data_IF_560262440316
#
_entry.id   IF_560262440316
#
_cell.length_a   1.000
_cell.length_b   1.000
_cell.length_c   1.000
_cell.angle_alpha   90.00
_cell.angle_beta   90.00
_cell.angle_gamma   90.00
#
_symmetry.space_group_name_H-M   'P 1'
#
loop_
_entity.id
_entity.type
_entity.pdbx_description
1 polymer ?
#
# COMPACT_ATOMS: atom_id res chain seq x y z
N UNK A 1 -0.51 7.84 -17.66
CA UNK A 1 -1.26 7.94 -16.08
C UNK A 1 -0.66 9.41 -15.57
N UNK A 2 -1.96 10.14 -14.78
CA UNK A 2 -1.68 11.08 -13.77
C UNK A 2 -0.54 10.86 -12.76
N UNK A 3 0.22 11.76 -12.80
CA UNK A 3 1.63 11.60 -11.10
C UNK A 3 1.18 13.23 -10.92
N UNK A 4 1.56 12.89 -9.28
CA UNK A 4 1.77 14.07 -8.03
C UNK A 4 3.03 14.18 -7.57
N UNK A 5 3.61 15.27 -7.03
CA UNK A 5 4.86 14.90 -6.46
C UNK A 5 4.68 15.48 -4.91
N UNK A 6 5.42 14.00 -4.12
CA UNK A 6 5.24 14.55 -2.95
C UNK A 6 6.56 14.28 -2.47
N UNK A 7 7.38 15.08 -2.09
CA UNK A 7 8.61 15.68 -1.60
C UNK A 7 9.15 14.83 -0.25
N UNK A 8 8.32 14.53 0.45
CA UNK A 8 8.63 13.56 1.62
C UNK A 8 8.99 11.92 1.19
N UNK A 9 7.90 11.91 0.24
CA UNK A 9 8.22 10.21 -0.36
C UNK A 9 9.47 10.09 -1.03
N UNK A 10 9.70 11.36 -2.24
CA UNK A 10 10.80 10.65 -3.56
C UNK A 10 10.86 12.03 -4.52
N UNK A 11 12.01 12.61 -4.93
CA UNK A 11 11.96 13.30 -5.49
C UNK A 11 11.28 12.84 -7.14
N UNK A 12 10.72 11.29 -7.17
CA UNK A 12 10.39 10.95 -8.12
C UNK A 12 8.55 11.35 -8.88
N UNK A 13 8.26 11.55 -9.99
CA UNK A 13 7.17 11.52 -9.98
C UNK A 13 6.64 10.35 -9.50
N UNK A 14 5.30 10.50 -8.69
CA UNK A 14 4.59 9.57 -8.42
C UNK A 14 3.40 8.81 -8.87
N UNK A 15 3.05 7.96 -9.29
CA UNK A 15 1.34 8.01 -9.55
C UNK A 15 0.37 8.59 -9.17
N UNK A 16 -0.84 8.66 -9.09
CA UNK A 16 -1.62 8.59 -8.38
C UNK A 16 -2.52 7.76 -7.72
N UNK A 17 -2.50 6.37 -8.52
CA UNK A 17 -2.48 5.27 -7.92
C UNK A 17 -1.56 4.52 -8.05
N UNK A 18 -1.18 3.57 -7.04
CA UNK A 18 0.22 2.80 -7.23
C UNK A 18 -0.31 1.63 -7.43
N UNK A 19 0.69 0.16 -7.26
CA UNK A 19 0.55 -1.41 -7.73
C UNK A 19 0.60 -1.83 -6.34
N UNK A 20 0.12 -2.45 -5.46
CA UNK A 20 -0.11 -3.37 -4.26
C UNK A 20 0.20 -4.90 -4.61
N UNK A 21 1.28 -5.16 -4.58
CA UNK A 21 2.40 -6.54 -5.01
C UNK A 21 1.43 -7.97 -4.13
N UNK A 22 1.06 -7.48 -2.99
CA UNK A 22 0.71 -8.33 -1.50
C UNK A 22 0.23 -10.16 -2.33
N UNK A 23 -0.93 -9.68 -3.24
CA UNK A 23 -1.51 -11.03 -3.87
C UNK A 23 -0.85 -11.66 -5.02
N UNK A 24 0.24 -11.45 -5.04
CA UNK A 24 1.15 -11.90 -6.37
C UNK A 24 1.83 -13.14 -5.29
N UNK A 25 1.83 -13.16 -4.44
CA UNK A 25 2.42 -14.47 -3.26
C UNK A 25 1.87 -15.05 -2.57
N UNK A 26 -0.03 -14.34 -2.44
CA UNK A 26 -1.01 -15.62 -1.73
C UNK A 26 -1.52 -16.08 -2.75
N UNK A 27 -1.16 -17.49 -2.25
CA UNK A 27 -2.22 -18.85 -3.08
C UNK A 27 -3.89 -18.12 -3.47
N UNK A 28 -4.03 -18.03 -4.70
CA UNK A 28 -5.35 -18.18 -5.12
C UNK A 28 -6.85 -18.87 -4.72
N UNK A 29 -7.53 -18.59 -4.70
CA UNK A 29 -8.98 -19.61 -4.54
C UNK A 29 -9.02 -21.20 -4.86
N UNK A 30 -7.83 -20.97 -5.52
CA UNK A 30 -7.76 -22.76 -6.00
C UNK A 30 -6.59 -23.21 -5.16
N UNK A 31 -5.88 -22.56 -4.31
CA UNK A 31 -4.66 -23.21 -3.88
C UNK A 31 -3.33 -22.81 -4.34
N UNK A 32 -3.12 -22.28 -5.29
CA UNK A 32 -2.20 -22.22 -6.33
C UNK A 32 -1.52 -20.88 -6.14
N UNK A 33 -0.29 -20.99 -6.47
CA UNK A 33 0.41 -19.70 -6.45
C UNK A 33 0.78 -19.24 -7.87
N UNK A 34 0.61 -17.93 -8.53
CA UNK A 34 0.99 -17.48 -9.09
C UNK A 34 2.20 -17.81 -9.63
N UNK A 35 2.43 -18.23 -10.88
CA UNK A 35 4.00 -18.52 -11.81
C UNK A 35 4.64 -17.11 -11.13
N UNK A 36 5.85 -17.33 -10.89
CA UNK A 36 6.51 -16.07 -10.97
C UNK A 36 7.15 -15.27 -11.94
N UNK A 37 7.14 -15.62 -13.19
CA UNK A 37 7.64 -15.65 -14.98
C UNK A 37 6.33 -14.48 -15.15
N UNK A 38 5.20 -14.90 -14.92
CA UNK A 38 3.68 -14.45 -14.71
C UNK A 38 3.73 -12.94 -13.89
N UNK A 39 4.00 -13.48 -12.26
CA UNK A 39 4.25 -12.21 -11.42
C UNK A 39 4.70 -11.32 -12.01
N UNK A 40 5.95 -11.37 -12.45
CA UNK A 40 7.25 -10.25 -13.01
C UNK A 40 6.07 -9.69 -14.58
N UNK A 41 5.62 -10.51 -15.57
CA UNK A 41 5.32 -9.80 -16.29
C UNK A 41 4.21 -9.30 -16.17
N UNK A 42 3.16 -9.47 -14.90
CA UNK A 42 2.08 -8.81 -14.74
C UNK A 42 2.66 -7.53 -13.79
N UNK A 43 3.79 -7.01 -13.49
CA UNK A 43 4.11 -5.72 -12.82
C UNK A 43 4.85 -5.54 -13.54
N UNK A 44 5.60 -5.51 -14.71
CA UNK A 44 6.17 -5.22 -16.13
C UNK A 44 4.72 -4.31 -16.61
N UNK A 45 3.62 -5.48 -17.12
CA UNK A 45 2.30 -4.50 -17.91
C UNK A 45 1.76 -3.38 -17.12
N UNK A 46 2.09 -3.52 -15.54
CA UNK A 46 1.44 -2.56 -14.05
C UNK A 46 2.04 -1.16 -14.89
N UNK A 47 3.96 -1.44 -14.68
CA UNK A 47 5.20 -0.79 -15.24
C UNK A 47 5.22 0.27 -16.42
N UNK A 48 4.37 -0.33 -17.35
CA UNK A 48 3.68 -0.40 -18.92
C UNK A 48 2.80 1.01 -19.22
N UNK A 49 1.65 0.72 -17.98
CA UNK A 49 0.53 1.60 -17.92
C UNK A 49 0.75 2.91 -17.18
N UNK A 50 1.85 2.95 -16.46
CA UNK A 50 2.38 4.06 -15.64
C UNK A 50 2.18 3.48 -14.19
N UNK A 51 1.28 2.54 -13.58
CA UNK A 51 1.45 2.27 -11.73
C UNK A 51 3.47 1.99 -11.38
N UNK A 52 3.71 3.16 -11.37
CA UNK A 52 4.84 3.24 -11.16
C UNK A 52 5.61 3.34 -9.88
N UNK A 53 4.82 2.70 -8.96
CA UNK A 53 4.71 2.86 -7.53
C UNK A 53 4.45 1.68 -6.94
N UNK A 54 5.45 0.79 -6.68
CA UNK A 54 4.83 -0.64 -5.98
C UNK A 54 5.28 -0.61 -4.32
N UNK A 55 4.02 -1.42 -4.05
CA UNK A 55 3.72 -1.95 -2.53
C UNK A 55 4.14 -3.50 -2.02
N UNK A 56 5.12 -3.46 -1.43
CA UNK A 56 5.27 -5.16 -0.98
C UNK A 56 5.91 -5.24 0.49
N UNK A 57 5.67 -6.20 0.92
CA UNK A 57 6.94 -6.39 2.00
C UNK A 57 7.28 -7.70 2.71
N UNK A 58 8.32 -7.24 3.44
CA UNK A 58 9.07 -8.82 3.62
C UNK A 58 8.22 -9.98 3.64
N UNK A 59 6.86 -9.92 4.98
CA UNK A 59 6.33 -10.97 4.89
C UNK A 59 5.12 -11.32 3.97
N UNK A 60 5.37 -10.87 2.63
CA UNK A 60 4.18 -11.65 1.82
C UNK A 60 4.79 -12.46 1.35
N UNK A 61 4.61 -13.43 1.45
CA UNK A 61 5.17 -14.79 1.27
C UNK A 61 3.55 -16.03 1.06
N UNK A 62 3.81 -16.72 0.83
CA UNK A 62 3.31 -18.56 0.63
C UNK A 62 3.31 -18.64 2.36
N UNK A 63 3.99 -19.01 2.91
CA UNK A 63 4.58 -19.32 4.48
C UNK A 63 5.47 -18.99 5.24
N UNK A 64 5.82 -18.94 6.21
CA UNK A 64 6.35 -18.41 6.85
C UNK A 64 8.33 -18.74 6.54
N UNK A 65 8.55 -19.97 5.84
CA UNK A 65 9.75 -20.25 5.50
C UNK A 65 10.27 -19.32 4.14
N UNK A 66 9.03 -18.82 3.82
CA UNK A 66 9.95 -17.90 2.19
C UNK A 66 9.83 -16.25 2.25
N UNK A 67 10.18 -16.17 3.70
CA UNK A 67 9.61 -14.53 3.93
C UNK A 67 10.72 -13.79 3.12
N UNK A 68 10.00 -13.15 2.12
CA UNK A 68 10.99 -12.10 1.27
C UNK A 68 10.52 -12.35 -0.38
N UNK A 69 9.72 -12.97 -0.31
CA UNK A 69 9.41 -13.75 -1.58
C UNK A 69 8.60 -13.41 -2.98
N UNK A 70 7.50 -12.43 -2.31
CA UNK A 70 7.03 -11.08 -2.86
C UNK A 70 8.34 -10.08 -3.48
N UNK A 71 9.11 -9.57 -2.86
CA UNK A 71 10.13 -8.91 -2.69
C UNK A 71 11.16 -9.24 -3.52
N UNK A 72 11.27 -10.56 -4.07
CA UNK A 72 12.07 -10.87 -4.51
C UNK A 72 11.38 -10.64 -6.13
N UNK A 73 10.12 -11.47 -6.36
CA UNK A 73 9.56 -11.07 -7.15
C UNK A 73 9.29 -9.45 -7.72
N UNK A 74 9.06 -8.26 -7.01
CA UNK A 74 8.95 -7.18 -7.00
C UNK A 74 10.31 -6.28 -7.61
N UNK A 75 11.75 -7.22 -6.68
CA UNK A 75 13.12 -6.74 -7.48
C UNK A 75 13.29 -7.17 -8.66
N UNK A 76 13.21 -8.56 -8.91
CA UNK A 76 12.84 -8.79 -10.24
C UNK A 76 12.63 -8.22 -11.81
N UNK A 77 11.45 -7.76 -11.52
CA UNK A 77 10.70 -7.38 -12.26
C UNK A 77 11.04 -5.78 -12.31
N UNK A 78 11.17 -5.17 -11.45
CA UNK A 78 12.07 -3.56 -11.27
C UNK A 78 13.38 -3.65 -11.83
N UNK A 79 14.17 -4.57 -11.66
CA UNK A 79 15.49 -4.69 -12.52
C UNK A 79 15.41 -5.13 -13.98
N UNK A 80 14.41 -5.90 -14.01
CA UNK A 80 14.30 -6.43 -15.48
C UNK A 80 13.43 -5.61 -16.64
N UNK A 81 12.53 -4.60 -15.82
CA UNK A 81 11.63 -3.55 -16.78
C UNK A 81 12.52 -3.01 -18.00
N UNK A 82 12.04 -2.90 -19.35
CA UNK A 82 12.56 -1.78 -19.62
C UNK A 82 12.68 -0.28 -20.11
N UNK A 83 11.85 0.41 -18.74
CA UNK A 83 11.56 2.03 -19.15
C UNK A 83 12.94 2.72 -17.54
N UNK A 84 13.40 1.10 -16.97
CA UNK A 84 14.25 1.53 -16.07
C UNK A 84 14.07 1.73 -14.58
N UNK A 85 15.01 1.37 -13.64
CA UNK A 85 14.54 1.56 -12.07
C UNK A 85 14.39 3.24 -11.27
N UNK A 86 14.71 3.70 -12.25
CA UNK A 86 14.76 5.46 -11.61
C UNK A 86 13.48 6.11 -11.44
N UNK A 87 12.66 4.89 -12.90
CA UNK A 87 11.31 5.56 -12.89
C UNK A 87 9.93 4.55 -11.92
N UNK A 88 10.76 3.83 -11.11
CA UNK A 88 9.98 3.35 -10.34
C UNK A 88 10.20 3.73 -8.55
N UNK A 89 9.17 3.63 -7.80
CA UNK A 89 9.13 4.09 -6.45
C UNK A 89 8.57 2.59 -5.97
N UNK A 90 10.07 1.87 -4.89
CA UNK A 90 9.62 0.45 -4.22
C UNK A 90 9.64 1.20 -2.78
N UNK A 91 8.42 1.23 -2.08
CA UNK A 91 7.77 0.89 -0.78
C UNK A 91 7.61 -0.92 -0.28
N UNK A 92 8.86 -0.77 0.69
CA UNK A 92 8.59 -2.20 1.78
C UNK A 92 8.34 -2.05 2.71
N UNK A 93 8.25 -3.55 3.70
CA UNK A 93 7.75 -3.04 5.24
C UNK A 93 8.10 -3.94 6.05
N UNK A 94 8.37 -3.71 6.86
CA UNK A 94 9.52 -4.54 8.21
C UNK A 94 8.62 -4.11 9.51
N UNK A 95 8.80 -5.48 10.54
CA UNK A 95 8.14 -5.16 12.09
C UNK A 95 7.00 -6.24 12.08
N UNK A 96 6.48 -6.91 11.12
CA UNK A 96 5.75 -8.12 11.25
C UNK A 96 7.23 -9.52 11.38
N UNK A 97 6.43 -10.08 12.41
CA UNK A 97 7.43 -11.65 12.36
C UNK A 97 6.61 -12.66 11.44
N UNK A 98 7.06 -13.93 11.16
CA UNK A 98 6.46 -14.60 10.61
C UNK A 98 7.77 -15.67 10.14
N UNK A 99 6.72 -16.94 11.15
CA UNK A 99 8.01 -18.00 11.53
C UNK A 99 7.06 -18.98 11.03
N UNK A 100 8.02 -20.35 10.81
CA UNK A 100 7.10 -21.65 10.87
C UNK A 100 6.95 -22.10 12.21
N UNK A 101 5.52 -22.67 12.49
CA UNK A 101 5.34 -23.36 13.48
C UNK A 101 4.48 -24.93 13.36
N UNK A 102 4.52 -25.55 14.21
CA UNK A 102 3.87 -27.00 14.24
C UNK A 102 2.81 -26.71 13.42
N UNK A 103 1.75 -26.08 13.84
CA UNK A 103 0.79 -26.13 13.48
C UNK A 103 -0.35 -24.70 12.72
N UNK A 104 0.91 -24.41 11.93
CA UNK A 104 1.14 -23.30 10.56
C UNK A 104 1.95 -22.13 11.29
N UNK A 105 2.21 -21.04 10.74
CA UNK A 105 2.95 -19.86 10.75
C UNK A 105 2.69 -19.39 12.08
N UNK A 106 3.75 -19.07 12.78
CA UNK A 106 3.57 -17.98 14.19
C UNK A 106 3.41 -16.52 13.36
N UNK A 107 3.39 -15.57 14.33
CA UNK A 107 2.99 -14.44 14.26
C UNK A 107 3.05 -13.24 15.08
N UNK A 108 4.45 -12.65 14.74
CA UNK A 108 4.39 -11.70 16.06
C UNK A 108 5.16 -10.27 15.61
N UNK A 109 5.21 -9.75 16.54
CA UNK A 109 5.76 -8.21 15.95
C UNK A 109 6.92 -7.84 16.68
N UNK A 110 8.47 -7.37 16.11
CA UNK A 110 9.42 -6.68 16.65
C UNK A 110 9.61 -5.54 16.46
N UNK A 111 9.90 -4.47 17.00
CA UNK A 111 10.05 -2.76 17.05
C UNK A 111 11.65 -2.49 17.07
N UNK A 112 12.29 -3.81 17.48
CA UNK A 112 13.83 -3.54 18.74
C UNK A 112 14.73 -3.29 17.33
N UNK A 113 15.19 -2.44 17.47
CA UNK A 113 16.54 -1.52 16.54
C UNK A 113 17.03 -2.99 15.94
N UNK A 114 17.93 -4.04 16.35
CA UNK A 114 18.27 -4.89 16.17
C UNK A 114 17.68 -5.62 14.79
N UNK A 115 16.35 -5.96 15.31
CA UNK A 115 15.14 -6.98 14.21
C UNK A 115 15.25 -5.96 13.40
N UNK A 116 14.60 -4.59 13.48
CA UNK A 116 14.90 -4.31 12.13
C UNK A 116 16.03 -3.48 10.97
N UNK A 117 16.89 -3.23 11.48
CA UNK A 117 18.27 -3.73 10.38
C UNK A 117 18.50 -4.88 10.04
N UNK A 118 18.82 -6.28 10.85
CA UNK A 118 18.64 -7.49 9.92
C UNK A 118 17.38 -7.46 9.14
N UNK A 119 15.77 -7.07 9.39
CA UNK A 119 15.38 -7.68 8.71
C UNK A 119 15.08 -6.62 7.09
N UNK A 120 15.74 -5.35 7.17
CA UNK A 120 15.63 -3.91 6.28
C UNK A 120 17.18 -4.33 5.62
N UNK A 121 18.28 -5.35 5.90
CA UNK A 121 19.13 -6.24 5.35
C UNK A 121 18.78 -7.17 4.12
N UNK A 122 18.17 -8.04 5.51
CA UNK A 122 16.86 -8.93 4.32
C UNK A 122 15.94 -8.39 3.15
N UNK A 123 15.37 -7.96 3.37
CA UNK A 123 14.72 -7.15 2.36
C UNK A 123 15.77 -6.44 0.84
N UNK A 124 16.46 -5.75 1.50
CA UNK A 124 17.45 -5.01 0.49
C UNK A 124 18.18 -6.26 -0.62
N UNK A 125 18.49 -7.81 0.68
CA UNK A 125 18.73 -8.42 -0.37
C UNK A 125 17.70 -9.20 -1.21
N UNK A 126 16.78 -9.41 -0.77
CA UNK A 126 15.34 -10.08 -1.52
C UNK A 126 15.10 -8.96 -2.74
N UNK A 127 15.00 -7.63 -2.54
CA UNK A 127 14.58 -7.00 -3.76
C UNK A 127 15.83 -7.16 -4.59
N UNK A 128 17.44 -6.93 -4.07
CA UNK A 128 19.06 -6.65 -5.05
C UNK A 128 18.62 -5.09 -5.48
N UNK A 129 18.08 -4.39 -4.20
CA UNK A 129 18.37 -3.09 -4.54
C UNK A 129 17.64 -2.18 -3.38
N UNK A 130 18.28 -1.16 -2.73
CA UNK A 130 17.91 -0.35 -1.85
C UNK A 130 16.83 0.13 -2.29
N UNK A 131 15.21 -0.12 -1.51
CA UNK A 131 14.12 0.24 -1.56
C UNK A 131 14.07 2.38 -1.38
N UNK A 132 13.30 2.76 -2.11
CA UNK A 132 12.43 4.35 -1.77
C UNK A 132 12.73 4.64 -0.64
N UNK A 133 11.50 3.94 -0.03
CA UNK A 133 10.85 3.38 1.37
C UNK A 133 10.79 2.15 1.94
N UNK A 134 11.05 2.23 3.43
CA UNK A 134 10.86 1.23 4.46
C UNK A 134 9.77 1.61 5.44
N UNK A 135 8.59 0.95 5.48
CA UNK A 135 7.41 1.39 6.41
C UNK A 135 8.20 0.71 7.69
N UNK A 136 7.86 0.66 8.85
CA UNK A 136 7.15 -0.28 9.78
C UNK A 136 5.91 -0.56 9.44
N UNK A 137 5.55 -1.82 9.35
CA UNK A 137 4.51 -2.37 8.93
C UNK A 137 3.49 -2.07 10.43
N UNK A 138 3.79 -2.67 11.61
CA UNK A 138 2.56 -2.64 12.19
C UNK A 138 3.71 -2.60 13.73
N UNK A 139 3.16 -1.35 14.74
CA UNK A 139 3.81 -0.79 16.13
C UNK A 139 3.59 -2.39 16.87
N UNK A 140 5.24 -2.44 17.39
CA UNK A 140 4.66 -3.96 18.12
C UNK A 140 4.53 -3.12 19.80
N UNK A 141 3.81 -2.53 20.16
CA UNK A 141 3.40 -2.10 21.44
C UNK A 141 3.04 -2.68 22.47
N UNK A 142 3.44 -4.21 22.91
CA UNK A 142 3.65 -4.90 24.03
C UNK A 142 4.87 -5.27 24.11
N UNK A 143 6.18 -5.41 23.02
CA UNK A 143 7.35 -6.09 23.39
C UNK A 143 8.37 -4.70 23.28
N UNK A 144 7.81 -3.52 22.51
CA UNK A 144 8.72 -2.49 21.96
C UNK A 144 8.04 -1.25 22.01
N UNK A 145 8.49 -0.07 23.24
CA UNK A 145 8.19 1.19 23.03
C UNK A 145 7.90 1.90 21.59
N UNK A 146 7.06 2.35 21.17
CA UNK A 146 7.14 3.03 19.97
C UNK A 146 8.15 4.03 19.34
N UNK A 147 8.12 4.67 19.81
CA UNK A 147 9.10 5.63 19.95
C UNK A 147 11.04 4.72 20.14
N UNK A 148 10.75 3.98 20.40
CA UNK A 148 12.05 2.65 20.51
C UNK A 148 11.87 2.61 18.61
N UNK A 149 11.23 1.90 18.40
CA UNK A 149 10.50 1.43 17.10
C UNK A 149 11.09 2.47 16.14
N UNK A 150 10.81 3.55 16.01
CA UNK A 150 10.55 4.93 15.12
C UNK A 150 12.14 5.17 15.16
N UNK A 151 12.70 5.55 16.65
CA UNK A 151 14.17 5.32 16.37
C UNK A 151 15.41 4.12 15.70
N UNK A 152 14.56 3.05 15.39
CA UNK A 152 15.05 1.60 14.75
C UNK A 152 14.90 2.05 13.78
N UNK A 153 13.99 2.71 13.28
CA UNK A 153 13.77 2.85 11.64
C UNK A 153 14.65 4.13 10.85
N UNK A 154 14.94 5.28 11.88
CA UNK A 154 15.56 5.95 11.70
C UNK A 154 17.07 5.16 11.26
N UNK A 155 17.37 4.24 12.30
CA UNK A 155 19.04 3.53 12.06
C UNK A 155 19.16 2.38 11.06
N UNK A 156 17.61 2.24 10.55
CA UNK A 156 17.92 1.62 9.22
C UNK A 156 18.08 2.29 7.82
N UNK A 157 17.57 3.97 8.35
CA UNK A 157 17.71 4.99 7.30
C UNK A 157 19.45 4.74 7.15
N UNK A 158 19.82 5.36 8.20
CA UNK A 158 21.12 6.29 8.94
C UNK A 158 21.85 4.65 8.13
N UNK A 159 21.51 3.42 8.07
CA UNK A 159 22.91 2.48 7.74
C UNK A 159 22.17 2.40 5.91
N UNK A 160 21.68 3.32 5.17
CA UNK A 160 21.53 3.19 3.88
C UNK A 160 20.48 2.03 3.32
N UNK A 161 19.81 1.43 4.01
CA UNK A 161 19.01 0.14 4.09
C UNK A 161 17.88 0.78 3.41
N UNK A 162 17.26 2.07 3.43
CA UNK A 162 16.08 2.48 2.81
C UNK A 162 16.34 4.33 2.14
N UNK A 163 16.50 4.67 1.54
CA UNK A 163 16.31 6.24 0.75
C UNK A 163 15.30 6.84 2.44
N UNK A 164 13.97 6.50 2.25
CA UNK A 164 13.50 7.07 3.50
C UNK A 164 13.04 6.25 4.03
N UNK A 165 11.90 6.59 5.51
CA UNK A 165 11.49 5.63 5.96
C UNK A 165 9.75 6.16 6.42
N UNK A 166 8.69 5.25 6.38
CA UNK A 166 7.44 5.55 7.12
C UNK A 166 7.03 4.37 7.58
N UNK A 167 5.02 4.70 8.06
CA UNK A 167 4.45 3.65 9.02
C UNK A 167 3.38 3.24 8.73
N UNK A 168 2.97 2.14 9.23
CA UNK A 168 2.21 1.79 9.08
C UNK A 168 1.18 0.87 10.12
N UNK A 169 -0.36 1.27 10.01
CA UNK A 169 -1.58 0.87 10.95
C UNK A 169 -1.17 1.53 12.12
N UNK A 170 -0.75 2.58 12.14
CA UNK A 170 -1.05 4.02 13.52
C UNK A 170 -2.06 4.30 13.63
N UNK A 171 -2.47 4.87 14.62
CA UNK A 171 -3.13 6.04 15.31
C UNK A 171 -2.85 7.67 15.22
N UNK A 172 -3.47 8.42 14.78
CA UNK A 172 -2.81 9.76 14.99
C UNK A 172 -2.00 10.14 15.94
N UNK A 173 -1.87 9.52 17.49
CA UNK A 173 -0.89 10.19 18.29
C UNK A 173 0.69 9.48 18.00
N UNK A 174 0.55 8.11 17.24
CA UNK A 174 1.96 7.65 17.05
C UNK A 174 2.32 8.32 15.51
N UNK A 175 1.77 8.72 14.55
CA UNK A 175 1.99 9.71 13.64
C UNK A 175 2.64 10.78 14.13
N UNK A 176 1.89 11.85 15.34
CA UNK A 176 2.99 12.61 15.72
C UNK A 176 4.01 12.74 16.57
N UNK A 177 3.70 11.48 17.09
CA UNK A 177 4.95 10.90 18.05
C UNK A 177 6.48 10.78 16.62
N UNK A 178 5.92 9.85 15.88
CA UNK A 178 6.99 9.51 14.77
C UNK A 178 7.88 10.67 14.01
N UNK A 179 6.56 12.24 13.47
CA UNK A 179 6.58 13.29 13.15
C UNK A 179 7.86 13.49 13.93
N UNK A 180 7.58 13.84 15.16
CA UNK A 180 8.36 14.81 16.29
C UNK A 180 9.75 14.36 16.16
N UNK A 181 10.16 12.62 16.37
CA UNK A 181 11.07 12.00 16.66
C UNK A 181 11.54 11.72 15.36
N UNK A 182 10.89 12.32 14.28
CA UNK A 182 11.73 12.54 12.54
C UNK A 182 11.96 13.39 12.13
N UNK A 183 11.56 14.68 13.10
CA UNK A 183 12.24 15.81 12.60
C UNK A 183 11.52 16.13 11.54
N UNK A 184 9.72 16.00 11.05
CA UNK A 184 9.30 16.18 10.03
C UNK A 184 9.36 15.12 8.83
N UNK A 185 9.99 14.08 8.56
CA UNK A 185 10.36 13.48 7.35
C UNK A 185 9.79 11.97 7.67
N UNK A 186 8.73 11.85 8.39
CA UNK A 186 8.18 10.76 7.89
C UNK A 186 7.55 10.63 6.64
N UNK A 187 7.96 9.71 5.76
CA UNK A 187 7.71 9.66 4.40
C UNK A 187 6.57 9.50 3.73
N UNK A 188 5.87 8.30 4.35
CA UNK A 188 4.31 8.19 4.46
C UNK A 188 3.68 7.13 5.07
N UNK A 189 2.76 7.08 5.69
CA UNK A 189 1.51 6.16 6.26
C UNK A 189 0.69 5.07 5.25
N UNK A 190 0.93 3.93 5.59
CA UNK A 190 0.33 2.79 4.98
C UNK A 190 -1.23 2.52 6.22
N UNK A 191 -2.21 2.93 6.06
CA UNK A 191 -3.66 2.21 6.89
C UNK A 191 -4.46 2.21 5.86
N UNK A 192 -5.44 1.37 6.66
CA UNK A 192 -6.59 0.71 5.94
C UNK A 192 -7.46 2.22 5.59
N UNK A 193 -7.96 2.15 4.34
CA UNK A 193 -9.14 2.75 3.81
C UNK A 193 -9.64 2.20 2.43
N UNK A 194 -11.28 2.54 2.99
CA UNK A 194 -12.01 1.82 1.94
C UNK A 194 -13.33 2.95 1.61
N UNK A 195 -14.21 2.61 0.56
CA UNK A 195 -16.11 2.40 1.56
C UNK A 195 -16.01 2.20 2.75
N UNK A 196 -15.62 0.85 3.11
CA UNK A 196 -16.38 0.41 4.13
C UNK A 196 -15.45 0.76 5.27
N UNK A 197 -13.93 1.01 5.56
CA UNK A 197 -13.84 1.44 6.56
C UNK A 197 -12.60 2.98 6.48
N UNK A 198 -13.43 3.86 7.50
CA UNK A 198 -12.89 5.00 7.25
C UNK A 198 -12.45 5.89 8.91
N UNK A 199 -12.09 4.82 9.72
CA UNK A 199 -11.88 4.50 11.37
C UNK A 199 -10.56 6.11 11.63
N UNK A 200 -10.13 6.12 10.86
CA UNK A 200 -8.53 6.79 10.86
C UNK A 200 -9.00 8.14 10.13
N UNK A 201 -10.09 8.80 10.30
CA UNK A 201 -10.11 10.38 9.41
C UNK A 201 -9.42 11.29 9.85
N UNK A 202 -8.92 11.44 11.02
CA UNK A 202 -7.87 12.09 11.70
C UNK A 202 -6.75 12.55 11.30
N UNK A 203 -6.01 11.01 11.73
CA UNK A 203 -5.53 10.96 10.70
C UNK A 203 -4.65 11.20 9.29
N UNK A 204 -5.82 10.91 8.74
CA UNK A 204 -6.03 10.70 7.14
C UNK A 204 -5.89 12.54 7.13
N UNK A 205 -6.47 13.40 7.65
CA UNK A 205 -6.36 14.68 7.70
C UNK A 205 -5.38 15.40 7.29
N UNK A 206 -4.68 14.16 9.05
CA UNK A 206 -3.16 15.27 9.16
C UNK A 206 -1.88 14.83 8.03
N UNK A 207 -2.19 13.67 7.56
CA UNK A 207 -1.45 13.33 6.28
C UNK A 207 -1.33 13.88 5.53
N UNK A 208 -2.77 14.66 5.16
CA UNK A 208 -2.80 15.47 3.79
C UNK A 208 -2.44 16.61 4.48
N UNK A 209 -2.66 17.96 5.35
CA UNK A 209 -2.18 18.53 5.63
C UNK A 209 -0.41 18.94 6.18
N UNK A 210 0.35 17.59 6.15
CA UNK A 210 1.53 17.76 6.07
C UNK A 210 2.05 17.02 5.17
N UNK A 211 1.08 17.10 3.89
CA UNK A 211 2.12 16.21 2.53
C UNK A 211 2.27 15.20 3.12
N UNK A 212 2.24 14.23 3.79
CA UNK A 212 2.94 13.10 4.13
C UNK A 212 2.30 11.92 3.04
N UNK A 213 2.66 11.13 2.56
CA UNK A 213 1.62 10.26 1.47
C UNK A 213 1.12 9.19 2.22
N UNK A 214 -0.10 9.15 1.89
CA UNK A 214 -0.90 8.26 2.39
C UNK A 214 -1.34 7.15 1.52
N UNK A 215 -1.25 5.89 2.23
CA UNK A 215 -1.59 4.48 1.23
C UNK A 215 -2.57 4.11 1.77
N UNK A 216 -3.81 4.01 0.91
CA UNK A 216 -4.79 3.51 1.48
C UNK A 216 -4.94 1.90 0.85
N UNK A 217 -4.42 0.81 2.08
CA UNK A 217 -4.51 -0.44 1.47
C UNK A 217 -5.74 -1.28 1.52
N UNK A 218 -6.63 -2.43 1.11
CA UNK A 218 -7.43 -2.56 1.12
C UNK A 218 -8.62 -1.85 0.10
N UNK A 219 -8.35 -0.84 -0.72
CA UNK A 219 -9.02 0.05 -1.24
C UNK A 219 -10.67 -0.32 -1.71
N UNK A 220 -11.01 -1.52 -1.99
CA UNK A 220 -11.95 -2.07 -2.04
C UNK A 220 -12.59 -3.04 -0.69
N UNK A 221 -12.10 -2.90 0.19
CA UNK A 221 -12.44 -3.66 1.93
C UNK A 221 -12.22 -4.84 1.60
N UNK A 222 -11.29 -4.78 0.99
CA UNK A 222 -10.52 -6.61 0.96
C UNK A 222 -11.02 -7.62 0.18
N UNK A 223 -10.39 -8.80 -0.38
CA UNK A 223 -10.50 -9.44 -1.51
C UNK A 223 -12.28 -9.76 -1.76
N UNK A 224 -12.87 -9.82 -0.76
CA UNK A 224 -14.02 -10.80 -0.85
C UNK A 224 -15.08 -9.25 -1.32
N UNK A 225 -15.23 -8.49 -0.43
CA UNK A 225 -15.53 -7.19 -0.77
C UNK A 225 -15.52 -6.91 -1.93
N UNK A 226 -14.20 -6.70 -2.32
CA UNK A 226 -14.04 -6.46 -3.83
C UNK A 226 -15.39 -6.76 -4.76
N UNK A 227 -15.63 -8.05 -4.75
CA UNK A 227 -16.44 -9.00 -5.75
C UNK A 227 -17.86 -8.10 -5.19
N UNK A 228 -18.52 -7.44 -4.07
CA UNK A 228 -19.44 -6.89 -3.48
C UNK A 228 -19.57 -5.51 -3.58
N UNK A 229 -18.80 -4.98 -4.24
CA UNK A 229 -18.45 -3.30 -3.79
C UNK A 229 -19.86 -2.23 -4.70
N UNK A 230 -20.29 -2.99 -5.04
CA UNK A 230 -21.21 -2.16 -6.50
C UNK A 230 -22.53 -2.29 -5.74
N UNK A 231 -22.94 -3.60 -5.01
CA UNK A 231 -23.83 -4.37 -4.40
C UNK A 231 -24.13 -3.27 -2.95
N UNK A 232 -23.10 -3.95 -2.53
CA UNK A 232 -22.80 -3.26 -1.09
C UNK A 232 -22.84 -1.46 -1.22
N UNK A 233 -22.38 -0.69 -1.95
CA UNK A 233 -21.97 0.75 -1.77
C UNK A 233 -23.09 1.27 -3.17
N UNK A 234 -23.96 1.09 -3.41
CA UNK A 234 -25.06 1.14 -4.48
C UNK A 234 -24.13 2.46 -5.37
N UNK A 235 -23.51 3.42 -4.19
CA UNK A 235 -23.61 5.01 -4.59
C UNK A 235 -22.75 5.30 -5.35
N UNK A 236 -21.28 4.18 -5.00
CA UNK A 236 -20.37 4.06 -6.38
C UNK A 236 -20.41 3.15 -7.28
N UNK A 237 -21.52 2.69 -7.52
CA UNK A 237 -22.47 2.19 -8.84
C UNK A 237 -22.79 3.27 -9.86
N UNK A 238 -24.13 4.17 -8.48
CA UNK A 238 -24.26 5.08 -9.53
C UNK A 238 -23.61 6.38 -10.28
N UNK A 239 -22.56 6.57 -9.77
CA UNK A 239 -21.69 7.67 -9.75
C UNK A 239 -20.95 6.80 -11.27
N UNK A 240 -20.28 5.74 -11.58
CA UNK A 240 -20.03 4.97 -12.59
C UNK A 240 -20.60 5.22 -13.65
N UNK A 241 -22.05 5.12 -13.32
CA UNK A 241 -22.87 5.24 -14.57
C UNK A 241 -23.07 6.79 -15.37
N UNK A 242 -23.06 7.86 -13.70
CA UNK A 242 -23.17 8.82 -14.12
C UNK A 242 -21.65 9.33 -15.13
N UNK A 243 -20.61 9.34 -14.39
CA UNK A 243 -18.89 9.28 -15.42
C UNK A 243 -19.01 8.75 -16.69
N UNK A 244 -19.37 7.06 -16.72
CA UNK A 244 -19.78 6.89 -17.94
C UNK A 244 -20.51 7.43 -18.91
N UNK A 245 -21.62 7.50 -18.94
CA UNK A 245 -22.26 8.84 -19.70
C UNK A 245 -22.22 10.29 -20.09
N UNK A 246 -21.27 10.65 -19.16
CA UNK A 246 -20.54 12.14 -19.00
C UNK A 246 -19.35 12.22 -19.94
N UNK A 247 -18.38 10.65 -20.22
CA UNK A 247 -17.27 10.65 -20.65
C UNK A 247 -16.96 10.07 -22.00
N UNK A 248 -18.19 9.14 -21.98
CA UNK A 248 -18.82 7.83 -22.78
C UNK A 248 -17.47 6.98 -23.10
N UNK A 249 -17.13 6.42 -22.06
CA UNK A 249 -16.38 5.47 -21.45
C UNK A 249 -16.72 4.84 -20.48
N UNK A 250 -16.75 3.38 -21.02
CA UNK A 250 -17.39 2.74 -19.44
C UNK A 250 -16.47 2.56 -18.21
N UNK A 251 -17.28 3.31 -16.94
CA UNK A 251 -16.26 2.91 -15.94
C UNK A 251 -16.85 2.42 -15.35
N UNK A 252 -16.18 2.10 -14.24
CA UNK A 252 -16.63 1.00 -12.84
C UNK A 252 -17.29 1.21 -11.53
N UNK A 253 -17.67 0.50 -10.44
CA UNK A 253 -17.52 1.34 -9.16
C UNK A 253 -16.29 1.07 -8.36
N UNK A 254 -15.38 -0.03 -8.90
CA UNK A 254 -14.11 0.04 -8.54
C UNK A 254 -12.76 1.01 -8.71
N UNK A 255 -13.06 1.58 -10.52
CA UNK A 255 -12.64 2.87 -10.80
C UNK A 255 -12.97 3.96 -10.12
N UNK A 256 -13.94 3.82 -9.74
CA UNK A 256 -14.64 5.45 -9.03
C UNK A 256 -14.01 5.51 -7.64
N UNK A 257 -14.05 4.31 -6.85
CA UNK A 257 -13.20 4.01 -5.78
C UNK A 257 -11.89 4.75 -5.71
N UNK A 258 -11.02 4.03 -6.32
CA UNK A 258 -10.12 4.42 -6.38
C UNK A 258 -9.85 6.13 -7.15
N UNK A 259 -10.55 6.52 -8.15
CA UNK A 259 -10.35 7.87 -7.78
C UNK A 259 -11.02 9.10 -6.83
N UNK A 260 -11.92 8.55 -6.10
CA UNK A 260 -12.42 8.82 -4.89
C UNK A 260 -11.45 9.25 -3.63
N UNK A 261 -10.84 7.96 -3.43
CA UNK A 261 -9.63 7.62 -2.57
C UNK A 261 -8.34 9.02 -3.04
N UNK A 262 -8.10 8.93 -4.24
CA UNK A 262 -7.07 9.76 -4.47
C UNK A 262 -7.38 11.40 -4.94
N UNK A 263 -8.92 11.69 -5.22
CA UNK A 263 -9.06 12.53 -5.28
C UNK A 263 -9.31 13.72 -3.97
N UNK A 264 -9.03 13.34 -2.38
CA UNK A 264 -8.98 13.34 -1.33
C UNK A 264 -7.73 14.00 -1.05
N UNK A 265 -6.66 14.09 -1.77
CA UNK A 265 -5.57 15.29 -1.69
C UNK A 265 -4.12 14.25 -2.82
N UNK A 266 -3.26 15.59 -2.93
CA UNK A 266 -2.24 15.04 -3.72
C UNK A 266 -0.76 14.15 -3.44
N UNK A 267 -1.46 14.34 -2.11
CA UNK A 267 -0.30 12.65 -1.12
C UNK A 267 -1.20 11.41 -1.01
N UNK A 268 -1.84 11.62 -1.35
CA UNK A 268 -3.16 9.79 -0.88
C UNK A 268 -3.07 9.50 -3.03
N UNK A 269 -1.97 8.50 -2.22
CA UNK A 269 -2.24 6.88 -3.29
C UNK A 269 -2.39 5.32 -2.68
N UNK A 270 -3.61 5.38 -3.35
CA UNK A 270 -4.67 4.03 -3.13
C UNK A 270 -3.35 3.00 -3.99
N UNK A 271 -3.14 1.87 -3.44
CA UNK A 271 -2.21 0.74 -3.93
C UNK A 271 -3.29 -0.61 -4.07
N UNK A 272 -4.54 -0.99 -4.79
CA UNK A 272 -5.30 -2.34 -5.10
C UNK A 272 -3.99 -3.10 -5.33
N UNK A 273 -4.06 -4.10 -4.72
CA UNK A 273 -3.68 -5.43 -5.22
C UNK A 273 -4.42 -5.94 -6.48
N UNK A 274 -3.38 -7.11 -7.24
CA UNK A 274 -4.08 -7.35 -8.86
C UNK A 274 -3.20 -8.92 -8.67
N UNK A 275 -4.31 -9.33 -9.59
CA UNK A 275 -3.92 -10.83 -10.21
C UNK A 275 -3.59 -11.34 -11.12
N UNK A 276 -4.67 -10.29 -12.48
CA UNK A 276 -5.06 -10.54 -13.38
C UNK A 276 -4.58 -9.05 -14.30
N UNK A 277 -4.88 -9.19 -15.67
CA UNK A 277 -4.24 -7.44 -16.33
C UNK A 277 -5.42 -6.92 -16.55
N UNK A 278 -6.83 -7.62 -16.38
CA UNK A 278 -7.50 -6.85 -16.53
C UNK A 278 -7.51 -5.80 -15.61
N UNK A 279 -7.33 -6.36 -14.23
CA UNK A 279 -7.61 -5.09 -12.87
C UNK A 279 -6.40 -4.40 -12.94
N UNK A 280 -5.05 -4.83 -13.35
CA UNK A 280 -4.32 -3.70 -13.81
C UNK A 280 -4.36 -2.61 -14.62
N UNK A 281 -5.08 -3.22 -15.37
CA UNK A 281 -5.38 -1.90 -16.53
C UNK A 281 -6.77 -0.93 -16.34
N UNK A 282 -7.78 -1.79 -15.09
CA UNK A 282 -9.26 -1.05 -14.52
C UNK A 282 -8.10 -0.04 -13.40
N UNK A 283 -7.14 -0.59 -12.31
CA UNK A 283 -6.61 0.69 -11.94
C UNK A 283 -6.02 1.40 -12.80
N UNK A 284 -5.39 1.56 -13.88
CA UNK A 284 -5.39 2.44 -14.41
C UNK A 284 -5.83 3.55 -15.36
N UNK A 285 -6.95 2.47 -15.56
CA UNK A 285 -7.91 3.79 -15.98
C UNK A 285 -8.76 4.57 -15.06
N UNK A 286 -8.33 4.23 -13.76
CA UNK A 286 -8.96 4.86 -12.55
C UNK A 286 -8.19 6.19 -12.11
N UNK A 287 -6.97 5.95 -12.67
CA UNK A 287 -6.17 7.20 -12.65
C UNK A 287 -6.51 8.32 -13.28
N UNK A 288 -7.62 8.18 -14.92
CA UNK A 288 -7.80 9.29 -15.35
C UNK A 288 -9.87 9.92 -15.04
N UNK A 289 -10.34 9.41 -14.57
CA UNK A 289 -11.50 9.13 -13.82
C UNK A 289 -11.47 10.33 -12.93
N UNK A 290 -12.61 11.67 -13.91
CA UNK A 290 -12.44 12.71 -12.98
C UNK A 290 -14.00 12.81 -12.41
N UNK A 291 -14.05 12.91 -10.85
CA UNK A 291 -15.38 13.36 -10.09
C UNK A 291 -15.28 14.84 -9.90
N UNK A 292 -16.51 14.99 -9.99
CA UNK A 292 -17.06 16.49 -9.46
C UNK A 292 -17.27 16.53 -8.04
N UNK A 293 -16.62 17.73 -7.62
CA UNK A 293 -16.89 17.89 -5.92
C UNK A 293 -18.05 17.55 -5.48
N UNK A 294 -19.50 17.46 -6.48
CA UNK A 294 -20.85 17.09 -5.82
C UNK A 294 -20.44 15.42 -5.73
N UNK A 295 -20.23 14.61 -6.85
CA UNK A 295 -19.87 13.12 -6.56
C UNK A 295 -18.71 12.91 -5.67
N UNK A 296 -17.99 13.26 -5.12
CA UNK A 296 -16.81 12.74 -3.77
C UNK A 296 -17.73 13.29 -2.81
N UNK A 297 -18.75 14.69 -2.94
CA UNK A 297 -19.53 14.89 -1.20
C UNK A 297 -20.70 13.77 -1.35
N UNK A 298 -21.33 13.26 -1.92
CA UNK A 298 -21.97 12.03 -2.42
C UNK A 298 -21.60 10.93 -1.43
N UNK A 299 -20.12 10.59 -1.95
CA UNK A 299 -19.26 9.38 -1.77
C UNK A 299 -19.01 9.76 -0.68
N UNK A 300 -18.67 10.98 -0.14
CA UNK A 300 -18.51 10.57 1.04
C UNK A 300 -19.53 10.43 2.49
N UNK A 301 -20.33 10.78 1.91
CA UNK A 301 -21.39 10.15 2.82
C UNK A 301 -21.98 8.81 2.74
N UNK A 302 -21.82 8.02 1.69
CA UNK A 302 -22.12 6.59 1.91
C UNK A 302 -21.92 5.70 3.20
N UNK A 303 -22.38 5.24 3.93
CA UNK A 303 -22.88 4.58 5.39
C UNK A 303 -21.05 3.36 4.89
N UNK A 304 -20.38 3.97 6.09
CA UNK A 304 -19.22 2.75 6.46
C UNK A 304 -19.55 1.94 7.24
N UNK A 305 -19.00 0.97 7.64
CA UNK A 305 -19.37 0.31 8.75
C UNK A 305 -18.26 0.07 9.98
N UNK A 306 -17.16 1.09 9.43
CA UNK A 306 -16.03 1.16 10.14
C UNK A 306 -15.53 -0.23 10.92
N UNK A 307 -15.68 -1.66 10.61
CA UNK A 307 -14.95 -2.59 10.80
C UNK A 307 -14.21 -2.49 10.17
N UNK A 308 -12.59 -2.69 10.41
CA UNK A 308 -11.38 -2.98 10.08
C UNK A 308 -11.17 -4.47 9.26
N UNK A 309 -10.63 -4.77 7.69
CA UNK A 309 -10.50 -6.04 7.50
C UNK A 309 -9.73 -7.19 8.30
N UNK A 310 -8.97 -6.33 9.02
CA UNK A 310 -7.63 -6.89 10.33
C UNK A 310 -8.60 -6.67 11.47
N UNK A 311 -8.48 -7.77 12.41
CA UNK A 311 -8.96 -7.56 13.96
C UNK A 311 -7.85 -6.85 14.03
N UNK A 312 -7.99 -6.00 15.40
CA UNK A 312 -7.35 -5.62 16.15
C UNK A 312 -6.58 -6.75 16.88
N UNK A 313 -5.37 -7.41 16.78
CA UNK A 313 -5.17 -8.99 17.37
C UNK A 313 -4.59 -8.00 18.83
N UNK A 314 -4.21 -6.57 18.89
CA UNK A 314 -3.62 -6.11 20.42
C UNK A 314 -2.40 -6.17 20.28
N UNK A 315 -1.53 -7.10 19.76
CA UNK A 315 -0.07 -7.86 19.56
C UNK A 315 0.88 -6.52 19.24
#
# INVERSE_FOLDING_TARGET
>A
MRTTSIPLLTDKPVPVIGAGAMPLSNPGRDGRLMDRDDAVALLHHAFDLGLTLVDTADIYAPDGRSVGHNESIVGEAVRTWSGGRDAIVVVTKIGIVREPGPDGDLWGRDGSRDYLLRAAEHSVEMLGLVPDVILNHRAARRTTPYAETVRGMLAVQDAGLATRIGIGNVDLAEAELAWEITEGQVAGVENERSPRFRGDSDLFAWCIDKGVAFFPWSPFGGGREAAELPVRYPEFAAVATEVSEASGTPTTAHEVTLAWLAAAGPSVVPIPGFTRRETVESAARAAHVELTAEQVARLDTTPADYTSTVPDDGA
#
